data_IF_227259235510
#
_entry.id   IF_227259235510
#
_cell.length_a   1.000
_cell.length_b   1.000
_cell.length_c   1.000
_cell.angle_alpha   90.00
_cell.angle_beta   90.00
_cell.angle_gamma   90.00
#
_symmetry.space_group_name_H-M   'P 1'
#
loop_
_entity.id
_entity.type
_entity.pdbx_description
1 polymer ?
#
# COMPACT_ATOMS: atom_id res chain seq x y z
N UNK A 1 -16.89 -25.59 11.54
CA UNK A 1 -15.64 -26.15 11.22
C UNK A 1 -15.24 -25.30 9.73
N UNK A 2 -14.37 -24.68 9.37
CA UNK A 2 -14.01 -24.14 7.69
C UNK A 2 -13.30 -24.95 7.35
N UNK A 3 -13.66 -25.88 5.77
CA UNK A 3 -13.07 -26.18 5.22
C UNK A 3 -11.80 -26.28 4.61
N UNK A 4 -10.48 -26.59 4.99
CA UNK A 4 -9.72 -25.71 4.79
C UNK A 4 -9.22 -26.35 3.19
N UNK A 5 -10.06 -27.35 2.83
CA UNK A 5 -9.60 -27.75 1.34
C UNK A 5 -10.52 -27.53 0.29
N UNK A 6 -11.31 -26.19 0.88
CA UNK A 6 -12.21 -25.52 -0.41
C UNK A 6 -11.44 -24.84 -1.57
N UNK A 7 -11.54 -25.03 -2.79
CA UNK A 7 -11.11 -24.15 -3.48
C UNK A 7 -11.33 -22.32 -3.34
N UNK A 8 -10.14 -22.05 -3.25
CA UNK A 8 -9.86 -20.45 -2.65
C UNK A 8 -10.92 -19.80 -4.37
N UNK A 9 -11.91 -19.10 -3.81
CA UNK A 9 -12.71 -18.05 -4.91
C UNK A 9 -12.79 -17.12 -4.43
N UNK A 10 -12.69 -16.10 -5.18
CA UNK A 10 -12.40 -14.49 -5.73
C UNK A 10 -13.94 -13.87 -5.24
N UNK A 11 -14.47 -13.52 -4.17
CA UNK A 11 -16.30 -13.16 -3.91
C UNK A 11 -15.83 -11.53 -3.87
N UNK A 12 -14.75 -11.11 -3.25
CA UNK A 12 -14.26 -9.56 -3.31
C UNK A 12 -14.42 -8.96 -4.36
N UNK A 13 -16.00 -8.06 -4.71
CA UNK A 13 -16.03 -7.37 -5.99
C UNK A 13 -15.04 -6.42 -5.95
N UNK A 14 -14.72 -5.97 -7.11
CA UNK A 14 -13.94 -5.19 -7.70
C UNK A 14 -14.36 -3.09 -7.47
N UNK A 15 -14.10 -2.59 -6.59
CA UNK A 15 -14.63 -1.04 -6.34
C UNK A 15 -14.33 -0.52 -7.71
N UNK A 16 -15.63 0.49 -7.96
CA UNK A 16 -15.40 1.32 -9.15
C UNK A 16 -14.92 2.85 -8.39
N UNK A 17 -13.75 3.18 -8.76
CA UNK A 17 -12.81 4.12 -8.47
C UNK A 17 -12.99 5.01 -9.86
N UNK A 18 -13.76 5.02 -10.77
CA UNK A 18 -13.59 6.12 -11.82
C UNK A 18 -13.80 7.79 -11.45
N UNK A 19 -14.60 8.02 -10.53
CA UNK A 19 -14.64 9.35 -9.58
C UNK A 19 -13.45 10.02 -9.19
N UNK A 20 -12.83 8.95 -8.68
CA UNK A 20 -11.29 8.97 -7.85
C UNK A 20 -10.29 8.83 -8.95
N UNK A 21 -10.15 8.60 -9.83
CA UNK A 21 -9.39 7.83 -10.67
C UNK A 21 -7.70 8.87 -10.70
N UNK A 22 -9.16 10.66 -11.28
CA UNK A 22 -8.03 11.62 -11.61
C UNK A 22 -6.49 12.30 -10.52
N UNK A 23 -7.43 12.15 -9.29
CA UNK A 23 -6.57 12.49 -8.38
C UNK A 23 -6.71 14.29 -8.10
N UNK A 24 -5.80 14.52 -7.25
CA UNK A 24 -5.68 16.22 -7.17
C UNK A 24 -4.28 17.17 -7.32
N UNK A 25 -3.27 16.03 -7.45
CA UNK A 25 -1.41 16.35 -7.09
C UNK A 25 -1.80 16.72 -8.99
N UNK A 26 -1.88 16.15 -9.79
CA UNK A 26 -1.71 16.23 -11.43
C UNK A 26 -0.82 14.67 -11.51
N UNK A 27 -0.64 13.63 -10.38
CA UNK A 27 -0.48 12.92 -10.51
C UNK A 27 -1.91 11.63 -10.47
N UNK A 28 -2.20 11.10 -11.46
CA UNK A 28 -3.09 10.31 -11.81
C UNK A 28 -3.87 9.06 -10.64
N UNK A 29 -4.70 8.94 -10.02
CA UNK A 29 -4.85 8.13 -8.64
C UNK A 29 -4.01 8.90 -7.17
N UNK A 30 -3.96 9.41 -7.21
CA UNK A 30 -2.94 10.42 -6.06
C UNK A 30 -3.81 11.40 -5.62
N UNK A 31 -4.31 11.91 -4.06
CA UNK A 31 -4.84 12.49 -3.58
C UNK A 31 -3.74 13.61 -2.64
N UNK A 32 -3.90 14.32 -2.40
CA UNK A 32 -3.46 15.20 -1.37
C UNK A 32 -4.14 16.32 -0.62
N UNK A 33 -4.04 15.96 0.58
CA UNK A 33 -5.27 16.96 1.47
C UNK A 33 -3.92 17.61 2.84
N UNK A 34 -4.13 19.21 2.72
CA UNK A 34 -3.27 19.86 3.42
C UNK A 34 -4.08 20.53 4.67
N UNK A 35 -4.09 20.28 5.86
CA UNK A 35 -5.08 21.04 6.66
C UNK A 35 -4.18 22.67 6.56
N UNK A 36 -2.80 23.04 6.29
CA UNK A 36 -2.41 24.42 6.14
C UNK A 36 -1.87 24.73 8.05
N UNK A 37 -1.41 23.53 9.21
CA UNK A 37 -1.84 23.41 9.92
C UNK A 37 -0.19 22.71 10.68
N UNK A 38 0.93 22.76 11.00
CA UNK A 38 1.69 22.11 11.86
C UNK A 38 1.56 20.70 12.30
N UNK A 39 1.87 19.69 11.40
CA UNK A 39 1.79 18.05 12.27
C UNK A 39 2.37 17.06 10.53
N UNK A 40 2.59 16.39 10.89
CA UNK A 40 3.21 15.02 10.10
C UNK A 40 2.37 14.78 8.77
N UNK A 41 3.23 14.49 7.63
CA UNK A 41 2.70 14.40 6.37
C UNK A 41 2.67 12.78 6.53
N UNK A 42 0.98 12.45 6.79
CA UNK A 42 0.74 10.80 6.41
C UNK A 42 0.56 10.33 5.08
N UNK A 43 1.11 9.37 4.47
CA UNK A 43 1.09 8.43 3.09
C UNK A 43 -0.20 7.22 3.59
N UNK A 44 -1.10 6.96 2.37
CA UNK A 44 -1.86 5.85 2.81
C UNK A 44 -2.13 5.10 1.20
N UNK A 45 -1.23 4.28 0.94
CA UNK A 45 -1.24 3.51 -0.17
C UNK A 45 -2.49 1.79 -0.69
N UNK A 46 -2.98 1.93 -1.50
CA UNK A 46 -3.31 1.05 -1.95
C UNK A 46 -2.78 0.13 -3.39
N UNK A 47 -3.41 -0.53 -3.99
CA UNK A 47 -3.30 -1.32 -5.06
C UNK A 47 -1.78 -1.28 -5.62
N UNK A 48 -0.52 -1.74 -4.81
CA UNK A 48 0.21 -1.98 -4.77
C UNK A 48 0.51 -3.07 -5.97
N UNK A 49 -0.08 -4.06 -5.55
CA UNK A 49 -0.66 -5.09 -6.31
C UNK A 49 -1.96 -4.70 -7.10
N UNK A 50 -2.28 -5.29 -8.25
CA UNK A 50 -3.52 -4.83 -8.91
C UNK A 50 -4.78 -6.02 -8.55
N UNK A 51 -4.76 -7.13 -7.80
CA UNK A 51 -5.41 -7.80 -7.06
C UNK A 51 -5.63 -7.66 -5.54
N UNK A 52 -5.31 -6.30 -5.07
CA UNK A 52 -5.22 -6.35 -3.23
C UNK A 52 -6.38 -5.48 -3.20
N UNK A 53 -7.88 -5.99 -3.59
CA UNK A 53 -8.79 -4.67 -3.86
C UNK A 53 -9.25 -4.27 -2.06
N UNK A 54 -9.41 -4.79 -1.14
CA UNK A 54 -9.01 -4.44 0.16
C UNK A 54 -8.98 -2.78 0.48
N UNK A 55 -7.27 -2.59 0.08
CA UNK A 55 -7.16 -1.00 0.18
C UNK A 55 -7.46 -0.16 -0.92
N UNK A 56 -8.36 -0.87 -1.96
CA UNK A 56 -8.91 0.07 -2.96
C UNK A 56 -10.12 0.39 -2.47
N UNK A 57 -10.60 -0.11 -1.87
CA UNK A 57 -12.38 0.00 -0.89
C UNK A 57 -12.14 0.77 0.06
N UNK A 58 -10.68 0.76 1.13
CA UNK A 58 -10.45 1.07 1.97
C UNK A 58 -10.30 3.30 1.40
N UNK A 59 -9.61 3.13 0.68
CA UNK A 59 -9.40 4.83 0.15
C UNK A 59 -10.62 5.45 -0.48
N UNK A 60 -11.22 4.28 -1.35
CA UNK A 60 -12.58 4.76 -1.67
C UNK A 60 -13.13 5.31 -0.62
N UNK A 61 -13.54 4.61 0.36
CA UNK A 61 -14.07 5.12 1.55
C UNK A 61 -14.02 5.99 1.84
N UNK A 62 -12.53 6.47 2.49
CA UNK A 62 -11.82 7.81 2.97
C UNK A 62 -11.98 8.78 1.97
N UNK A 63 -12.18 8.74 0.74
CA UNK A 63 -12.22 9.72 0.02
C UNK A 63 -14.29 10.05 -0.35
N UNK A 64 -15.01 9.05 -0.23
CA UNK A 64 -16.45 9.39 -0.54
C UNK A 64 -16.49 10.14 0.93
N UNK A 65 -16.34 9.40 2.78
CA UNK A 65 -16.44 9.90 3.23
C UNK A 65 -15.94 11.56 3.92
N UNK A 66 -14.92 11.92 2.92
CA UNK A 66 -14.67 13.42 2.71
C UNK A 66 -13.46 13.68 3.98
N UNK A 67 -12.95 12.57 3.90
CA UNK A 67 -11.78 12.80 4.99
C UNK A 67 -10.14 13.42 4.99
N UNK A 68 -10.21 14.50 6.39
CA UNK A 68 -9.58 15.54 6.29
C UNK A 68 -8.31 15.68 7.07
N UNK A 69 -6.84 15.87 6.99
CA UNK A 69 -6.23 15.57 8.17
C UNK A 69 -6.46 17.27 9.00
N UNK A 70 -6.58 17.68 10.40
CA UNK A 70 -6.73 18.47 11.28
C UNK A 70 -5.63 19.19 11.21
N UNK A 71 -4.12 18.42 11.31
CA UNK A 71 -3.52 18.69 11.58
C UNK A 71 -2.22 18.28 10.28
N UNK A 72 -1.52 18.84 9.65
CA UNK A 72 -0.33 18.67 8.70
C UNK A 72 -0.86 18.28 7.32
N UNK A 73 -0.32 17.49 6.50
CA UNK A 73 -1.07 16.48 5.31
C UNK A 73 -1.26 15.28 5.50
N UNK A 74 -2.42 14.78 4.62
CA UNK A 74 -3.31 13.53 4.34
C UNK A 74 -2.57 13.24 2.85
N UNK A 75 -1.83 11.79 2.08
CA UNK A 75 -1.79 11.73 1.14
C UNK A 75 -2.60 9.82 0.96
N UNK A 76 -3.24 10.07 -0.11
CA UNK A 76 -3.89 8.54 -0.31
C UNK A 76 -3.76 8.61 -1.84
N UNK A 77 -2.85 6.97 -2.06
CA UNK A 77 -2.53 6.54 -2.87
C UNK A 77 -3.12 5.62 -3.61
N UNK A 78 -3.58 5.28 -5.39
CA UNK A 78 -4.24 4.20 -5.76
C UNK A 78 -2.74 3.81 -6.98
N UNK A 79 -1.99 3.27 -6.14
CA UNK A 79 -0.58 2.84 -6.65
C UNK A 79 -0.96 2.05 -8.27
N UNK A 80 -1.19 0.68 -8.64
CA UNK A 80 -0.73 0.45 -9.67
C UNK A 80 -2.11 0.19 -10.72
N UNK A 81 -2.69 1.47 -10.91
CA UNK A 81 -4.02 1.27 -11.37
C UNK A 81 -3.66 0.98 -12.97
N UNK A 82 -2.71 0.71 -13.40
CA UNK A 82 -3.06 -0.40 -14.71
C UNK A 82 -3.21 -2.08 -14.87
N UNK A 83 -2.32 -2.36 -13.87
CA UNK A 83 -2.60 -3.57 -13.05
C UNK A 83 -4.00 -4.00 -12.70
N UNK A 84 -4.51 -3.09 -12.03
CA UNK A 84 -5.72 -3.29 -11.19
C UNK A 84 -7.13 -2.73 -12.76
N UNK A 85 -7.09 -2.54 -13.62
CA UNK A 85 -7.35 -2.31 -14.63
C UNK A 85 -7.53 -3.89 -15.29
N UNK A 86 -7.10 -4.62 -15.42
CA UNK A 86 -6.53 -6.07 -15.84
C UNK A 86 -7.57 -7.28 -14.97
N UNK A 87 -8.17 -6.13 -13.25
CA UNK A 87 -8.58 -7.67 -12.41
C UNK A 87 -9.75 -8.02 -13.16
N UNK A 88 -9.57 -9.43 -13.52
CA UNK A 88 -10.66 -10.89 -13.73
C UNK A 88 -10.53 -11.48 -12.23
N UNK A 89 -11.79 -11.39 -11.77
CA UNK A 89 -11.68 -12.54 -10.52
C UNK A 89 -11.22 -14.09 -11.08
N UNK A 90 -11.84 -14.16 -11.97
CA UNK A 90 -11.36 -15.85 -12.87
C UNK A 90 -9.87 -15.97 -12.75
N UNK A 91 -8.91 -14.99 -12.91
CA UNK A 91 -7.83 -14.95 -13.17
C UNK A 91 -6.84 -13.60 -12.55
N UNK A 92 -7.07 -13.47 -11.10
CA UNK A 92 -7.11 -12.68 -10.45
C UNK A 92 -5.12 -12.57 -10.52
N UNK A 93 -4.77 -13.28 -10.07
CA UNK A 93 -3.31 -13.46 -9.86
C UNK A 93 -2.19 -12.82 -11.24
N UNK A 94 -2.74 -12.53 -12.43
CA UNK A 94 -2.64 -12.31 -14.07
C UNK A 94 -2.40 -10.80 -13.32
N UNK A 95 -3.63 -10.09 -12.94
CA UNK A 95 -3.64 -8.65 -12.13
C UNK A 95 -2.69 -8.16 -10.99
N UNK A 96 -1.51 -9.03 -10.75
CA UNK A 96 -0.70 -8.77 -9.63
C UNK A 96 0.16 -7.53 -9.96
N UNK A 97 0.44 -7.85 -11.08
CA UNK A 97 1.83 -6.66 -12.04
C UNK A 97 1.28 -6.83 -13.43
N UNK A 98 1.73 -6.29 -14.46
CA UNK A 98 2.17 -6.20 -15.90
C UNK A 98 3.36 -6.65 -15.91
N UNK A 99 4.63 -5.66 -16.05
CA UNK A 99 5.63 -6.29 -16.41
C UNK A 99 6.53 -7.05 -15.28
N UNK A 100 6.85 -6.44 -14.05
CA UNK A 100 7.51 -6.74 -12.64
C UNK A 100 6.36 -6.35 -11.43
N UNK A 101 6.74 -6.79 -10.41
CA UNK A 101 6.21 -6.69 -8.81
C UNK A 101 6.53 -4.83 -8.78
N UNK A 102 5.87 -3.89 -8.32
CA UNK A 102 5.97 -2.83 -8.10
C UNK A 102 6.44 -2.79 -7.14
N UNK A 103 5.98 -3.96 -5.93
CA UNK A 103 6.87 -3.73 -4.48
C UNK A 103 8.20 -4.37 -4.13
N UNK A 104 9.00 -4.63 -5.93
CA UNK A 104 10.25 -4.80 -5.59
C UNK A 104 11.13 -3.52 -6.44
N UNK A 105 10.09 -2.72 -6.55
CA UNK A 105 11.08 -1.13 -7.58
C UNK A 105 11.49 -0.06 -7.03
N UNK A 106 11.60 -0.04 -5.48
CA UNK A 106 11.66 0.90 -4.95
C UNK A 106 12.88 1.38 -4.31
N UNK A 107 13.73 1.67 -5.67
CA UNK A 107 14.95 1.44 -5.82
C UNK A 107 15.24 2.66 -6.81
N UNK A 108 16.51 3.79 -6.35
CA UNK A 108 15.98 5.20 -7.44
C UNK A 108 16.45 4.82 -8.83
N UNK A 109 17.61 3.56 -8.75
CA UNK A 109 18.23 3.52 -10.00
C UNK A 109 17.30 2.76 -10.96
N UNK A 110 16.44 2.01 -10.17
CA UNK A 110 15.51 0.92 -10.67
C UNK A 110 13.98 2.03 -11.39
N UNK A 111 13.26 3.10 -10.51
CA UNK A 111 12.46 3.82 -10.84
C UNK A 111 13.08 4.99 -11.99
N UNK A 112 14.56 5.55 -12.13
CA UNK A 112 14.92 6.20 -13.10
C UNK A 112 15.46 5.46 -14.38
N UNK A 113 15.44 4.48 -14.43
CA UNK A 113 15.54 4.07 -15.96
C UNK A 113 14.09 3.58 -16.48
N UNK A 114 13.30 3.53 -15.68
CA UNK A 114 11.81 3.66 -16.44
C UNK A 114 11.16 2.41 -17.54
N UNK A 115 11.96 1.78 -17.23
CA UNK A 115 11.94 0.72 -18.21
C UNK A 115 10.54 -0.39 -19.08
N UNK A 116 10.15 -0.59 -17.14
CA UNK A 116 8.82 -0.99 -16.90
C UNK A 116 7.91 -0.33 -16.73
N UNK A 117 6.51 -0.55 -16.80
CA UNK A 117 5.08 0.30 -16.38
C UNK A 117 5.06 0.58 -14.96
N UNK A 118 5.42 -1.00 -14.46
CA UNK A 118 5.53 -0.65 -12.79
C UNK A 118 7.03 0.48 -12.07
N UNK A 119 7.71 0.68 -13.16
CA UNK A 119 9.47 1.24 -12.85
C UNK A 119 8.92 2.81 -12.88
N UNK A 120 8.18 3.13 -14.31
CA UNK A 120 7.64 4.38 -14.41
C UNK A 120 6.42 5.08 -13.61
N UNK A 121 5.74 4.26 -13.09
CA UNK A 121 4.49 4.36 -11.99
C UNK A 121 5.43 4.44 -10.57
N UNK A 122 6.20 3.87 -10.09
CA UNK A 122 6.95 4.16 -8.85
C UNK A 122 7.74 5.30 -8.82
N UNK A 123 8.24 5.80 -9.64
CA UNK A 123 8.99 6.88 -10.40
C UNK A 123 7.88 7.96 -10.18
N UNK A 124 6.40 7.75 -10.78
CA UNK A 124 5.53 8.99 -10.67
C UNK A 124 5.08 9.00 -9.12
N UNK A 125 5.14 7.81 -8.59
CA UNK A 125 4.54 7.87 -6.92
C UNK A 125 6.26 8.39 -6.27
N UNK A 126 7.31 8.61 -6.73
CA UNK A 126 8.17 8.68 -5.72
C UNK A 126 8.21 10.16 -4.73
N UNK A 127 7.57 10.94 -5.67
CA UNK A 127 7.69 12.13 -4.74
C UNK A 127 7.01 12.60 -2.76
N UNK A 128 5.54 11.47 -3.40
CA UNK A 128 4.86 11.46 -2.25
C UNK A 128 5.16 10.62 -1.50
N UNK A 129 5.86 9.83 -1.40
CA UNK A 129 5.87 8.57 -0.49
C UNK A 129 7.52 8.62 0.18
N UNK A 130 8.47 9.75 -0.76
CA UNK A 130 9.62 10.27 -0.02
C UNK A 130 9.61 11.66 0.89
N UNK A 131 8.45 12.06 0.50
CA UNK A 131 8.22 12.96 1.16
C UNK A 131 7.33 12.90 2.80
N UNK A 132 6.88 11.61 2.56
CA UNK A 132 6.27 11.10 3.60
C UNK A 132 6.87 10.93 5.26
N UNK A 133 6.19 11.20 6.13
CA UNK A 133 6.92 11.15 7.59
C UNK A 133 6.41 9.71 7.94
N UNK A 134 5.39 9.55 7.26
CA UNK A 134 4.18 8.41 7.55
C UNK A 134 3.68 7.37 6.82
N UNK A 135 4.44 6.02 6.61
CA UNK A 135 3.64 5.33 5.40
C UNK A 135 2.45 4.26 6.07
N UNK A 136 1.18 4.07 5.67
CA UNK A 136 0.71 2.75 6.12
C UNK A 136 0.41 2.28 4.41
N UNK A 137 1.07 0.91 4.21
CA UNK A 137 0.58 0.32 2.96
C UNK A 137 -0.63 -0.71 2.93
N UNK A 138 -1.44 -1.02 2.33
CA UNK A 138 -2.56 -1.74 2.42
C UNK A 138 -2.54 -2.60 1.00
N UNK A 139 -2.38 -4.21 2.20
CA UNK A 139 -2.23 -5.28 0.80
C UNK A 139 -3.19 -6.15 1.79
N UNK A 140 -2.62 -7.49 0.60
CA UNK A 140 -4.13 -8.41 1.49
C UNK A 140 -2.71 -9.72 1.19
N UNK A 141 -3.24 -11.06 1.08
CA UNK A 141 -2.51 -12.26 1.06
C UNK A 141 -3.14 -13.23 0.13
N UNK A 142 -2.61 -14.35 -0.92
CA UNK A 142 -2.74 -14.82 -1.42
C UNK A 142 -3.34 -16.07 -1.04
N UNK A 143 -3.53 -16.80 0.04
CA UNK A 143 -3.51 -18.01 1.31
C UNK A 143 -4.69 -17.12 1.92
N UNK A 144 -5.76 -17.90 2.58
CA UNK A 144 -6.43 -17.87 3.34
C UNK A 144 -5.40 -17.80 4.88
N UNK A 145 -5.18 -16.32 5.34
CA UNK A 145 -4.55 -16.40 6.70
C UNK A 145 -5.65 -15.32 7.40
N UNK A 146 -5.34 -14.81 8.89
CA UNK A 146 -5.72 -13.96 9.72
C UNK A 146 -5.01 -12.77 9.26
N UNK A 147 -5.89 -11.14 9.45
CA UNK A 147 -5.30 -10.29 9.13
C UNK A 147 -4.07 -9.98 9.85
N UNK A 148 -3.22 -9.26 9.53
CA UNK A 148 -1.17 -9.20 10.24
C UNK A 148 -0.71 -7.79 9.59
N UNK A 149 0.00 -7.45 10.76
CA UNK A 149 0.68 -6.25 10.25
C UNK A 149 2.41 -6.67 9.97
N UNK A 150 3.04 -6.12 9.18
CA UNK A 150 4.09 -6.28 8.21
C UNK A 150 4.69 -5.36 8.57
N UNK A 151 6.00 -5.38 9.65
CA UNK A 151 6.86 -4.30 9.75
C UNK A 151 8.63 -4.95 9.54
N UNK A 152 9.16 -3.65 9.40
CA UNK A 152 10.86 -3.99 8.87
C UNK A 152 11.29 -4.11 10.36
N UNK A 153 12.89 -4.33 10.23
CA UNK A 153 13.49 -4.76 11.64
C UNK A 153 13.57 -3.74 12.35
N UNK A 154 13.62 -2.25 12.26
CA UNK A 154 13.58 -0.87 12.77
C UNK A 154 12.73 -1.02 14.19
N UNK A 155 13.02 -0.66 15.39
CA UNK A 155 12.23 -0.72 16.72
C UNK A 155 11.26 0.24 16.62
N UNK A 156 11.39 1.46 15.86
CA UNK A 156 10.38 2.83 15.77
C UNK A 156 9.10 1.83 15.17
N UNK A 157 8.85 1.06 13.97
CA UNK A 157 7.84 0.74 13.27
C UNK A 157 7.34 -0.82 14.15
N UNK A 158 7.72 -1.32 14.89
CA UNK A 158 7.74 -2.41 15.82
C UNK A 158 6.32 -1.61 16.99
N UNK A 159 6.82 -0.34 17.17
CA UNK A 159 6.24 0.21 18.48
C UNK A 159 5.03 1.02 17.83
N UNK A 160 5.51 1.35 16.54
CA UNK A 160 3.95 1.60 15.65
C UNK A 160 3.03 0.81 15.68
N UNK A 161 3.11 -0.56 14.79
CA UNK A 161 2.44 -1.83 14.59
C UNK A 161 1.97 -1.96 16.53
N UNK A 162 2.69 -2.48 17.33
CA UNK A 162 1.90 -2.92 18.83
C UNK A 162 0.88 -1.50 18.89
N UNK A 163 1.46 0.05 19.02
CA UNK A 163 0.25 1.50 19.26
C UNK A 163 -0.87 1.18 18.57
N UNK A 164 -1.13 0.68 17.21
CA UNK A 164 -2.16 -0.03 15.93
C UNK A 164 -2.77 -0.48 16.85
N UNK A 165 -2.45 -1.88 17.17
CA UNK A 165 -3.30 -2.75 18.11
C UNK A 165 -4.52 -3.37 17.12
N UNK A 166 -4.08 -2.66 15.86
CA UNK A 166 -4.95 -4.21 14.87
C UNK A 166 -4.43 -4.06 13.39
N UNK A 167 -4.36 -5.13 12.90
CA UNK A 167 -4.72 -6.51 13.56
C UNK A 167 -3.63 -6.80 14.53
N UNK A 168 -3.79 -8.06 15.23
CA UNK A 168 -3.60 -8.57 16.46
C UNK A 168 -2.20 -9.00 15.89
N UNK A 169 -1.84 -9.62 15.17
CA UNK A 169 -0.60 -10.55 14.80
C UNK A 169 0.48 -9.40 13.91
N UNK A 170 1.85 -9.61 14.48
CA UNK A 170 2.72 -8.70 13.93
C UNK A 170 4.15 -9.30 13.26
N UNK A 171 4.20 -9.53 12.04
CA UNK A 171 5.56 -10.13 11.64
C UNK A 171 6.21 -8.94 11.85
N UNK A 172 7.59 -9.38 11.67
CA UNK A 172 8.54 -8.95 11.47
C UNK A 172 9.59 -9.22 10.49
N UNK A 173 9.81 -8.41 9.60
CA UNK A 173 11.07 -9.04 8.34
C UNK A 173 11.95 -8.61 7.75
N UNK A 174 13.07 -8.44 6.94
CA UNK A 174 14.44 -7.87 6.79
C UNK A 174 14.61 -7.58 5.80
N UNK A 175 13.28 -7.99 4.92
CA UNK A 175 12.94 -7.39 3.18
C UNK A 175 13.14 -8.91 2.70
N UNK A 176 13.12 -8.36 0.84
CA UNK A 176 13.25 -9.20 0.21
C UNK A 176 14.60 -8.96 -0.53
N UNK A 177 15.03 -10.45 -1.13
CA UNK A 177 16.34 -10.61 -1.89
C UNK A 177 16.04 -9.86 -3.47
N UNK A 178 14.56 -9.96 -3.80
CA UNK A 178 14.43 -9.39 -5.23
C UNK A 178 14.61 -8.04 -5.20
N UNK A 179 14.74 -7.18 -4.27
CA UNK A 179 14.09 -5.77 -4.23
C UNK A 179 13.79 -4.84 -3.09
N UNK A 180 13.86 -3.76 -2.86
CA UNK A 180 12.90 -3.05 -2.03
C UNK A 180 11.66 -2.82 -2.30
N UNK A 181 10.92 -3.28 -0.83
CA UNK A 181 9.54 -2.42 -1.11
C UNK A 181 9.20 -0.97 -0.64
N UNK A 182 7.95 -0.80 -0.68
CA UNK A 182 7.65 0.95 -0.65
C UNK A 182 7.80 0.91 0.53
N UNK A 183 7.75 0.01 1.65
CA UNK A 183 7.64 0.39 3.11
C UNK A 183 9.07 0.29 3.86
N UNK A 184 9.95 0.17 3.08
CA UNK A 184 11.75 0.11 3.35
C UNK A 184 12.22 1.11 2.30
N UNK A 185 11.37 1.89 1.70
CA UNK A 185 11.99 2.64 0.67
C UNK A 185 12.75 4.29 1.20
N UNK A 186 13.78 4.85 1.11
CA UNK A 186 14.67 5.85 1.74
C UNK A 186 14.29 5.74 3.02
N UNK A 187 14.01 7.10 4.20
CA UNK A 187 13.95 7.29 5.09
C UNK A 187 13.23 5.92 6.20
N UNK A 188 12.44 5.18 5.49
CA UNK A 188 11.81 3.86 5.73
C UNK A 188 12.71 2.97 6.79
N UNK A 189 13.54 2.39 5.58
CA UNK A 189 14.71 1.44 5.41
C UNK A 189 16.45 2.38 6.25
N UNK A 190 16.13 3.14 6.91
CA UNK A 190 17.43 3.61 7.53
C UNK A 190 17.07 2.80 9.28
N UNK A 191 18.27 2.94 9.65
CA UNK A 191 18.14 2.85 10.69
C UNK A 191 17.59 3.53 11.81
N UNK A 192 17.57 3.66 12.97
CA UNK A 192 16.33 4.84 13.95
C UNK A 192 17.24 6.09 14.13
N UNK A 193 18.64 5.96 14.26
CA UNK A 193 19.50 6.84 14.54
C UNK A 193 19.98 7.68 13.37
N UNK A 194 19.12 7.39 11.75
CA UNK A 194 19.07 8.00 10.34
C UNK A 194 18.25 8.57 10.25
N UNK A 195 17.04 8.15 10.55
CA UNK A 195 15.55 7.46 9.86
C UNK A 195 14.66 9.02 10.58
N UNK A 196 15.00 10.03 11.17
CA UNK A 196 14.33 10.70 12.41
C UNK A 196 13.04 10.10 12.37
N UNK A 197 11.82 10.72 12.96
CA UNK A 197 10.62 10.35 13.23
C UNK A 197 9.97 9.36 11.74
N UNK A 198 10.08 9.00 11.32
CA UNK A 198 9.61 8.50 10.05
C UNK A 198 8.96 6.76 10.68
N UNK A 199 8.28 6.52 10.23
CA UNK A 199 7.20 5.49 10.18
C UNK A 199 6.93 4.46 8.91
N UNK A 200 7.12 3.43 9.05
CA UNK A 200 6.24 2.25 7.98
C UNK A 200 5.72 1.08 8.42
N UNK A 201 3.97 1.02 8.51
CA UNK A 201 3.82 -0.48 8.16
C UNK A 201 2.95 -0.66 6.74
N UNK A 202 2.96 -2.08 6.72
CA UNK A 202 2.42 -2.77 6.08
C UNK A 202 1.50 -3.48 6.72
N UNK A 203 -0.03 -3.84 6.17
CA UNK A 203 -1.56 -4.41 6.80
C UNK A 203 -1.48 -5.37 5.42
N UNK A 204 -1.76 -6.54 6.12
CA UNK A 204 -1.74 -7.50 5.35
C UNK A 204 -3.38 -8.12 5.65
N UNK A 205 -4.65 -7.68 4.39
CA UNK A 205 -6.06 -7.45 5.26
C UNK A 205 -6.52 -9.04 5.15
N UNK A 206 -6.04 -10.16 5.11
CA UNK A 206 -6.28 -11.82 4.81
C UNK A 206 -6.29 -12.05 3.51
N UNK A 207 -7.04 -13.16 3.11
CA UNK A 207 -7.46 -13.55 1.58
C UNK A 207 -7.89 -12.34 0.91
N UNK A 208 -6.96 -11.97 -0.30
CA UNK A 208 -7.24 -10.89 -1.23
C UNK A 208 -8.62 -11.40 -1.52
N UNK A 209 -9.33 -11.93 -1.86
CA UNK A 209 -10.72 -12.62 -2.71
C UNK A 209 -11.66 -12.77 -1.33
N UNK A 210 -11.92 -12.42 -0.57
CA UNK A 210 -12.59 -12.68 0.69
C UNK A 210 -13.48 -11.74 1.12
N UNK A 211 -14.53 -11.35 1.43
CA UNK A 211 -15.32 -10.49 1.79
C UNK A 211 -14.42 -9.97 3.10
N UNK A 212 -14.44 -10.71 4.08
CA UNK A 212 -13.58 -10.40 5.34
C UNK A 212 -12.55 -9.66 5.05
N UNK A 213 -12.21 -9.23 3.92
CA UNK A 213 -10.86 -8.24 3.81
C UNK A 213 -11.20 -7.31 3.66
N UNK A 214 -11.86 -6.87 3.47
CA UNK A 214 -12.55 -5.41 2.83
C UNK A 214 -12.86 -4.35 3.86
#
# INVERSE_FOLDING_TARGET
MMNHNAPLTFTLPAPDIAAWRAGNTGTEGVWRFDSGQPGRHVAISSLVHGNELCGAWALKGLLEAGVRPQRGTLTLAFCNLEAFDRFDPLSHDASRFIDQDMNRQWIDERMDAADSRERRRAAALRPFIAQADWLLDIHSMHERAAPLLLTGVQPRNLQLAKAMGAPEHIVVDAGHKDGVRMRDYGRFGLADADAGDSRSLLVECGFHGDESSR
#
